data_IF_074932584434
#
_entry.id   IF_074932584434
#
_cell.length_a   1.000
_cell.length_b   1.000
_cell.length_c   1.000
_cell.angle_alpha   90.00
_cell.angle_beta   90.00
_cell.angle_gamma   90.00
#
_symmetry.space_group_name_H-M   'P 1'
#
loop_
_entity.id
_entity.type
_entity.pdbx_description
1 polymer ?
#
# COMPACT_ATOMS: atom_id res chain seq x y z
N UNK A 1 -4.59 20.23 -0.01
CA UNK A 1 -4.40 19.26 -0.84
C UNK A 1 -5.62 18.07 0.19
N UNK A 2 -6.89 17.65 -0.13
CA UNK A 2 -7.82 17.02 0.61
C UNK A 2 -7.97 15.58 0.15
N UNK A 3 -7.82 15.01 0.98
CA UNK A 3 -7.69 13.40 0.56
C UNK A 3 -9.69 12.53 1.36
N UNK A 4 -9.97 11.85 1.02
CA UNK A 4 -10.87 11.23 1.57
C UNK A 4 -10.27 10.27 2.89
N UNK A 5 -10.66 10.50 3.91
CA UNK A 5 -10.75 9.72 5.11
C UNK A 5 -11.53 8.77 5.33
N UNK A 6 -11.01 7.83 5.48
CA UNK A 6 -12.27 6.32 5.72
C UNK A 6 -12.24 6.25 6.80
N UNK A 7 -12.05 7.01 8.04
CA UNK A 7 -12.28 6.66 9.22
C UNK A 7 -13.32 7.74 9.66
N UNK A 8 -13.29 8.79 8.82
CA UNK A 8 -14.29 9.81 9.16
C UNK A 8 -15.42 9.85 8.21
N UNK A 9 -15.52 9.02 7.05
CA UNK A 9 -16.52 9.15 5.99
C UNK A 9 -16.56 10.45 4.78
N UNK A 10 -15.08 11.25 5.02
CA UNK A 10 -15.59 12.46 4.65
C UNK A 10 -13.96 13.33 4.24
N UNK A 11 -13.80 14.29 3.39
CA UNK A 11 -12.22 14.45 2.91
C UNK A 11 -12.32 15.94 3.66
N UNK A 12 -11.01 15.28 3.80
CA UNK A 12 -10.15 16.37 5.28
C UNK A 12 -9.24 17.01 4.68
N UNK A 13 -8.14 17.83 4.86
CA UNK A 13 -7.24 18.59 5.16
C UNK A 13 -6.16 17.87 5.46
N UNK A 14 -5.12 17.45 4.39
CA UNK A 14 -4.06 16.29 4.51
C UNK A 14 -3.13 17.31 4.76
N UNK A 15 -2.12 17.32 6.32
CA UNK A 15 -1.28 17.65 6.69
C UNK A 15 -0.09 16.71 7.18
N UNK A 16 0.65 16.61 6.91
CA UNK A 16 1.71 15.49 7.31
C UNK A 16 1.85 16.20 9.30
N UNK A 17 1.96 14.80 9.69
CA UNK A 17 2.82 14.59 11.08
C UNK A 17 4.35 14.91 11.47
N UNK A 18 5.24 14.88 10.72
CA UNK A 18 6.90 15.61 10.62
C UNK A 18 6.63 16.67 8.89
N UNK A 19 6.33 17.32 8.88
CA UNK A 19 6.45 18.15 7.42
C UNK A 19 7.97 18.22 7.16
N UNK A 20 8.53 18.14 6.15
CA UNK A 20 8.16 17.78 5.41
C UNK A 20 8.04 16.51 4.77
N UNK A 21 7.94 15.25 5.50
CA UNK A 21 7.76 13.98 5.74
C UNK A 21 6.81 13.42 5.78
N UNK A 22 6.21 12.93 4.89
CA UNK A 22 4.76 11.83 4.65
C UNK A 22 5.44 10.61 4.56
N UNK A 23 4.88 9.91 5.66
CA UNK A 23 5.24 8.70 6.00
C UNK A 23 3.46 7.59 5.56
N UNK A 24 3.69 6.90 5.02
CA UNK A 24 2.68 6.01 4.42
C UNK A 24 3.05 4.18 4.44
N UNK A 25 2.16 3.86 4.85
CA UNK A 25 2.15 2.12 4.97
C UNK A 25 0.61 1.77 3.83
N UNK A 26 1.28 0.63 2.95
CA UNK A 26 0.29 0.31 2.12
C UNK A 26 0.54 -1.52 2.06
N UNK A 27 -0.39 -1.92 2.89
CA UNK A 27 -0.27 -3.09 3.13
C UNK A 27 -0.50 -3.69 1.52
N UNK A 28 1.12 -4.99 1.52
CA UNK A 28 1.22 -5.72 0.28
C UNK A 28 0.73 -7.14 0.43
N UNK A 29 1.00 -7.97 -0.47
CA UNK A 29 0.70 -9.52 -1.24
C UNK A 29 0.94 -10.37 -0.33
N UNK A 30 -0.30 -11.31 0.30
CA UNK A 30 -0.04 -12.46 0.56
C UNK A 30 0.58 -13.23 -0.90
N UNK A 31 2.13 -13.67 -0.44
CA UNK A 31 2.75 -14.40 -1.88
C UNK A 31 2.28 -16.29 -1.81
N UNK A 32 1.71 -16.22 -1.72
CA UNK A 32 0.64 -18.10 -2.09
C UNK A 32 0.64 -17.73 -3.85
N UNK A 33 0.14 -17.21 -4.83
CA UNK A 33 -0.19 -17.10 -5.91
C UNK A 33 0.49 -15.88 -6.84
N UNK A 34 0.47 -16.02 -8.09
CA UNK A 34 0.98 -15.09 -8.84
C UNK A 34 -0.02 -13.79 -8.85
N UNK A 35 0.61 -12.69 -9.22
CA UNK A 35 -0.43 -11.15 -8.77
C UNK A 35 -1.47 -11.48 -10.30
N UNK A 36 -2.84 -10.89 -10.07
CA UNK A 36 -3.68 -10.38 -10.64
C UNK A 36 -4.22 -9.19 -10.81
N UNK A 37 -4.84 -8.26 -12.18
CA UNK A 37 -5.26 -7.24 -12.35
C UNK A 37 -5.47 -6.22 -10.68
N UNK A 38 -6.05 -6.90 -10.01
CA UNK A 38 -6.41 -6.23 -9.08
C UNK A 38 -5.51 -6.06 -8.16
N UNK A 39 -4.25 -6.97 -7.57
CA UNK A 39 -2.83 -6.40 -7.04
C UNK A 39 -1.99 -4.99 -7.93
N UNK A 40 -2.06 -5.49 -9.25
CA UNK A 40 -1.18 -4.15 -10.41
C UNK A 40 -2.17 -2.79 -10.19
N UNK A 41 -3.79 -2.63 -10.28
CA UNK A 41 -4.73 -1.60 -10.01
C UNK A 41 -3.88 -0.68 -8.51
N UNK A 42 -3.79 -1.58 -7.52
CA UNK A 42 -3.37 -1.07 -6.05
C UNK A 42 -1.91 -0.37 -5.84
N UNK A 43 -1.00 -1.70 -6.70
CA UNK A 43 0.34 -0.54 -6.41
C UNK A 43 0.52 0.02 -7.38
N UNK A 44 -0.28 0.69 -8.68
CA UNK A 44 -0.63 1.54 -9.66
C UNK A 44 -0.71 2.56 -9.12
N UNK A 45 -1.87 2.92 -8.24
CA UNK A 45 -2.39 3.66 -7.37
C UNK A 45 -1.74 4.27 -6.36
N UNK A 46 -1.42 3.35 -5.40
CA UNK A 46 -0.19 4.19 -4.63
C UNK A 46 1.23 4.43 -4.79
N UNK A 47 1.65 4.03 -6.00
CA UNK A 47 2.62 4.77 -6.90
C UNK A 47 2.44 5.93 -7.17
N UNK A 48 1.15 6.22 -8.00
CA UNK A 48 0.39 7.77 -8.26
C UNK A 48 0.63 8.49 -6.99
N UNK A 49 0.12 8.14 -5.83
CA UNK A 49 -0.02 8.87 -4.42
C UNK A 49 1.18 9.34 -4.33
N UNK A 50 2.12 8.53 -4.00
CA UNK A 50 3.73 8.77 -3.77
C UNK A 50 4.23 9.61 -4.38
N UNK A 51 4.01 9.81 -5.92
CA UNK A 51 4.50 10.58 -7.62
C UNK A 51 4.03 11.71 -6.76
N UNK A 52 2.53 11.94 -6.75
CA UNK A 52 2.28 13.12 -6.57
C UNK A 52 2.31 13.96 -5.44
N UNK A 53 2.61 13.10 -4.07
CA UNK A 53 3.38 14.08 -3.21
C UNK A 53 4.59 14.23 -2.99
N UNK A 54 5.32 13.65 -3.75
CA UNK A 54 6.69 13.78 -4.15
C UNK A 54 6.76 14.90 -4.73
N UNK A 55 6.00 15.52 -6.33
CA UNK A 55 5.76 16.18 -6.88
C UNK A 55 5.34 17.67 -6.37
N UNK A 56 4.73 17.28 -4.98
CA UNK A 56 4.20 18.23 -4.50
C UNK A 56 5.34 19.28 -3.10
N UNK A 57 6.40 18.57 -3.41
CA UNK A 57 7.96 18.65 -2.38
C UNK A 57 7.83 18.29 -0.94
N UNK A 58 7.16 17.22 -0.74
CA UNK A 58 7.04 16.28 0.15
C UNK A 58 8.41 15.23 -0.08
N UNK A 59 9.04 14.79 1.25
CA UNK A 59 9.90 13.80 1.31
C UNK A 59 9.06 12.92 1.94
N UNK A 60 8.40 11.69 1.00
CA UNK A 60 8.12 10.36 1.26
C UNK A 60 8.25 9.02 1.29
N UNK A 61 8.23 9.11 2.96
CA UNK A 61 8.56 7.55 2.93
C UNK A 61 7.41 6.43 2.97
N UNK A 62 7.29 4.80 1.87
CA UNK A 62 6.22 4.60 1.71
C UNK A 62 7.24 3.02 2.21
N UNK A 63 6.26 2.55 2.89
CA UNK A 63 6.56 1.32 3.28
C UNK A 63 5.46 0.43 2.89
N UNK A 64 5.86 -1.23 2.58
CA UNK A 64 4.82 -2.03 1.81
C UNK A 64 5.44 -3.38 2.44
N UNK A 65 4.27 -3.99 3.34
CA UNK A 65 5.10 -5.58 3.86
C UNK A 65 4.86 -6.65 2.57
N UNK A 66 5.04 -7.72 2.76
CA UNK A 66 4.65 -9.12 2.39
C UNK A 66 4.54 -9.82 3.46
N UNK A 67 3.72 -10.78 3.16
CA UNK A 67 2.81 -11.33 3.93
C UNK A 67 3.48 -12.56 3.74
N UNK A 68 4.25 -13.12 4.02
CA UNK A 68 5.08 -14.22 3.95
C UNK A 68 4.53 -15.78 4.97
N UNK A 69 3.88 -15.62 5.54
CA UNK A 69 3.09 -16.31 7.01
C UNK A 69 1.65 -16.43 6.88
N UNK A 70 1.44 -17.17 6.00
CA UNK A 70 -0.66 -17.48 6.09
C UNK A 70 -0.79 -18.86 5.91
N UNK A 71 -1.98 -19.09 6.44
CA UNK A 71 -2.92 -20.16 5.68
C UNK A 71 -2.99 -20.75 4.21
N UNK A 72 -3.25 -19.71 3.68
CA UNK A 72 -3.23 -19.44 2.42
C UNK A 72 -1.92 -20.54 1.51
N UNK A 73 -0.80 -19.38 2.10
CA UNK A 73 1.64 -20.15 1.65
C UNK A 73 0.56 -21.47 2.36
N UNK A 74 0.51 -22.05 3.30
CA UNK A 74 0.25 -23.32 3.88
C UNK A 74 0.15 -24.53 3.24
N UNK A 75 -1.50 -23.82 2.53
CA UNK A 75 -2.40 -25.16 1.95
C UNK A 75 -1.61 -24.88 0.55
N UNK A 76 -1.19 -23.56 -0.27
CA UNK A 76 -0.83 -24.05 -1.67
C UNK A 76 0.96 -24.87 -1.77
N UNK A 77 1.23 -24.83 -0.65
CA UNK A 77 2.81 -25.40 -0.57
C UNK A 77 2.29 -26.92 -0.56
N UNK A 78 1.36 -27.19 -0.02
CA UNK A 78 0.74 -28.51 0.63
C UNK A 78 0.28 -29.23 -1.04
N UNK A 79 -0.32 -28.12 -1.88
CA UNK A 79 -0.77 -28.87 -2.71
C UNK A 79 0.22 -29.15 -4.12
N UNK A 80 1.27 -28.05 -4.03
CA UNK A 80 2.40 -27.99 -4.80
C UNK A 80 3.44 -29.21 -4.67
N UNK A 81 3.35 -29.67 -3.29
CA UNK A 81 4.17 -30.90 -2.26
C UNK A 81 5.95 -30.05 -2.30
N UNK A 82 5.71 -28.94 -2.08
CA UNK A 82 6.68 -28.22 -1.25
C UNK A 82 6.49 -28.02 0.21
#
# INVERSE_FOLDING_TARGET
>A
MRIFNTLTGREEEFSPLRPPLVTMYVCGPTVYDLPHMGHARVAVFFDVVRRWLTRRGFSVRMVMNVTDVEDKIINRARELGV
#
